data_IF_236799961983
#
_entry.id   IF_236799961983
#
_cell.length_a   1.000
_cell.length_b   1.000
_cell.length_c   1.000
_cell.angle_alpha   90.00
_cell.angle_beta   90.00
_cell.angle_gamma   90.00
#
_symmetry.space_group_name_H-M   'P 1'
#
loop_
_entity.id
_entity.type
_entity.pdbx_description
1 polymer ?
#
# COMPACT_ATOMS: atom_id res chain seq x y z
N UNK A 1 13.39 8.81 -29.98
CA UNK A 1 13.42 7.50 -29.56
C UNK A 1 13.64 7.24 -27.97
N UNK A 2 14.30 7.95 -27.11
CA UNK A 2 14.46 7.89 -25.54
C UNK A 2 13.18 8.21 -24.79
N UNK A 3 13.06 9.13 -25.27
CA UNK A 3 11.38 10.17 -24.55
C UNK A 3 10.44 8.99 -24.71
N UNK A 4 9.65 8.03 -25.88
CA UNK A 4 8.69 7.42 -25.82
C UNK A 4 8.95 6.14 -24.82
N UNK A 5 10.32 5.80 -25.11
CA UNK A 5 10.74 4.34 -24.14
C UNK A 5 10.48 4.94 -22.46
N UNK A 6 11.11 5.98 -22.16
CA UNK A 6 10.69 6.36 -20.79
C UNK A 6 9.56 6.82 -20.35
N UNK A 7 8.67 7.29 -21.23
CA UNK A 7 7.33 7.15 -21.34
C UNK A 7 6.46 5.99 -20.79
N UNK A 8 6.75 5.13 -21.67
CA UNK A 8 5.56 3.66 -21.15
C UNK A 8 6.78 3.07 -20.20
N UNK A 9 7.88 3.17 -19.98
CA UNK A 9 8.73 2.21 -18.56
C UNK A 9 7.87 3.04 -17.18
N UNK A 10 7.44 4.79 -17.16
CA UNK A 10 6.81 5.12 -16.16
C UNK A 10 5.19 5.01 -16.27
N UNK A 11 4.69 4.41 -17.57
CA UNK A 11 3.12 3.99 -17.07
C UNK A 11 2.87 2.69 -16.90
N UNK A 12 3.91 2.39 -16.92
CA UNK A 12 4.30 0.51 -16.48
C UNK A 12 4.74 0.27 -15.22
N UNK A 13 5.43 1.30 -14.47
CA UNK A 13 5.88 1.89 -13.72
C UNK A 13 4.71 1.77 -12.29
N UNK A 14 3.78 3.04 -13.02
CA UNK A 14 2.85 3.24 -12.48
C UNK A 14 1.69 2.08 -12.30
N UNK A 15 1.42 1.71 -13.26
CA UNK A 15 0.42 0.80 -13.39
C UNK A 15 0.76 -0.60 -12.35
N UNK A 16 2.17 -1.03 -12.46
CA UNK A 16 2.12 -2.11 -11.13
C UNK A 16 2.51 -1.59 -9.64
N UNK A 17 3.13 -0.52 -9.36
CA UNK A 17 2.56 0.20 -8.41
C UNK A 17 1.41 0.40 -7.99
N UNK A 18 0.29 0.45 -8.53
CA UNK A 18 -0.99 0.68 -8.52
C UNK A 18 -1.82 -0.39 -8.15
N UNK A 19 -1.23 -2.17 -8.85
CA UNK A 19 -1.72 -3.19 -8.55
C UNK A 19 -1.39 -3.63 -6.77
N UNK A 20 0.23 -3.15 -6.67
CA UNK A 20 0.82 -3.66 -5.51
C UNK A 20 0.16 -2.95 -4.20
N UNK A 21 0.03 -2.03 -4.57
CA UNK A 21 -1.36 -0.66 -3.58
C UNK A 21 -2.61 -1.27 -3.44
N UNK A 22 -3.52 -1.50 -4.35
CA UNK A 22 -4.63 -2.31 -4.44
C UNK A 22 -4.46 -3.77 -3.96
N UNK A 23 -3.34 -4.36 -4.56
CA UNK A 23 -3.36 -5.99 -3.11
C UNK A 23 -2.75 -5.64 -1.93
N UNK A 24 -2.29 -4.85 -1.58
CA UNK A 24 -2.43 -4.85 0.62
C UNK A 24 -3.24 -4.11 0.69
N UNK A 25 -4.17 -3.73 0.08
CA UNK A 25 -5.53 -2.64 0.46
C UNK A 25 -6.46 -3.58 0.69
N UNK A 26 -6.74 -4.37 -0.07
CA UNK A 26 -7.65 -5.67 0.36
C UNK A 26 -7.00 -7.02 0.80
N UNK A 27 -5.63 -6.61 0.40
CA UNK A 27 -4.77 -8.26 1.22
C UNK A 27 -4.60 -7.98 2.88
N UNK A 28 -4.37 -7.08 3.08
CA UNK A 28 -3.87 -6.75 4.86
C UNK A 28 -5.69 -7.94 5.36
N UNK A 29 -6.84 -6.68 5.16
CA UNK A 29 -7.86 -7.10 5.79
C UNK A 29 -8.37 -8.67 5.32
N UNK A 30 -8.02 -9.04 4.59
CA UNK A 30 -8.06 -10.58 3.94
C UNK A 30 -7.05 -11.40 4.47
N UNK A 31 -6.02 -11.32 4.47
CA UNK A 31 -4.93 -12.02 5.42
C UNK A 31 -5.51 -11.80 6.60
N UNK A 32 -5.56 -11.20 7.60
CA UNK A 32 -6.01 -10.81 8.87
C UNK A 32 -7.57 -11.97 9.22
N UNK A 33 -7.95 -11.80 8.44
CA UNK A 33 -9.75 -12.58 8.57
C UNK A 33 -9.32 -14.13 8.49
N UNK A 34 -8.55 -14.77 7.25
CA UNK A 34 -7.96 -15.93 7.22
C UNK A 34 -7.60 -16.60 8.17
N UNK A 35 -6.66 -15.75 8.93
CA UNK A 35 -5.53 -15.59 10.00
C UNK A 35 -6.26 -15.60 10.99
N UNK A 36 -7.53 -15.25 11.21
CA UNK A 36 -8.32 -15.21 12.55
C UNK A 36 -9.36 -16.46 12.87
N UNK A 37 -9.79 -17.36 10.77
CA UNK A 37 -10.72 -17.93 11.20
C UNK A 37 -10.00 -19.45 10.86
N UNK A 38 -8.18 -19.37 11.09
CA UNK A 38 -7.71 -20.63 11.10
C UNK A 38 -7.39 -20.93 12.94
N UNK A 39 -7.97 -19.60 13.70
CA UNK A 39 -7.75 -19.52 15.18
C UNK A 39 -6.73 -18.83 15.87
N UNK A 40 -6.10 -18.49 15.42
CA UNK A 40 -4.56 -17.62 15.66
C UNK A 40 -5.29 -16.16 15.62
N UNK A 41 -5.76 -16.04 16.59
CA UNK A 41 -6.22 -14.61 16.94
C UNK A 41 -4.85 -13.46 16.80
N UNK A 42 -4.06 -14.10 17.67
CA UNK A 42 -2.88 -13.17 17.85
C UNK A 42 -2.00 -12.75 17.03
N UNK A 43 -1.63 -13.59 15.86
CA UNK A 43 -1.32 -13.25 14.94
C UNK A 43 -1.79 -12.69 13.80
N UNK A 44 -3.20 -12.71 13.58
CA UNK A 44 -4.10 -12.01 12.86
C UNK A 44 -4.05 -10.30 13.61
N UNK A 45 -4.48 -10.41 15.07
CA UNK A 45 -4.20 -9.08 15.36
C UNK A 45 -2.47 -8.15 15.28
N UNK A 46 -1.39 -9.06 15.11
CA UNK A 46 -0.14 -8.32 14.45
C UNK A 46 -0.50 -8.19 13.38
N UNK A 47 -0.81 -9.13 12.23
CA UNK A 47 -1.01 -8.50 10.52
C UNK A 47 -1.82 -7.16 10.39
N UNK A 48 -2.85 -7.24 11.09
CA UNK A 48 -4.37 -6.05 11.20
C UNK A 48 -3.23 -4.69 11.80
N UNK A 49 -2.39 -5.31 12.80
CA UNK A 49 -1.57 -3.94 13.39
C UNK A 49 -0.47 -3.72 12.41
N UNK A 50 0.05 -4.25 11.76
CA UNK A 50 1.24 -4.02 10.83
C UNK A 50 0.80 -3.14 9.56
N UNK A 51 -0.80 -4.08 9.39
CA UNK A 51 -0.85 -3.40 7.83
C UNK A 51 -1.63 -2.02 8.24
N UNK A 52 -2.29 -1.29 9.57
CA UNK A 52 -2.67 -0.46 10.22
C UNK A 52 -1.12 0.49 10.18
N UNK A 53 -0.52 0.42 10.72
CA UNK A 53 0.75 1.04 10.91
C UNK A 53 1.45 1.60 9.81
N UNK A 54 1.73 0.99 9.00
CA UNK A 54 2.17 1.02 7.36
C UNK A 54 0.91 2.38 6.54
N UNK A 55 -0.40 1.69 6.68
CA UNK A 55 -1.12 2.60 5.82
C UNK A 55 -1.37 4.09 6.48
N UNK A 56 -0.97 4.02 8.22
CA UNK A 56 -1.31 5.72 8.73
C UNK A 56 0.35 6.36 8.20
N UNK A 57 1.40 5.40 8.31
CA UNK A 57 3.03 6.15 7.68
C UNK A 57 2.44 6.58 6.24
N UNK A 58 2.11 6.37 5.09
CA UNK A 58 1.81 6.17 3.98
C UNK A 58 0.95 7.88 3.70
N UNK A 59 -0.17 8.45 4.51
CA UNK A 59 -1.33 8.73 4.62
C UNK A 59 -0.45 9.87 5.06
N UNK A 60 0.49 9.65 6.28
CA UNK A 60 0.81 11.02 6.79
C UNK A 60 1.86 11.62 6.23
N UNK A 61 2.99 11.14 5.51
CA UNK A 61 4.16 10.83 4.79
C UNK A 61 2.96 11.52 3.21
N UNK A 62 2.25 11.80 2.55
CA UNK A 62 1.19 12.04 1.96
C UNK A 62 0.81 13.34 2.32
N UNK A 63 0.29 13.25 3.31
CA UNK A 63 -0.05 14.68 4.11
C UNK A 63 1.04 15.94 4.31
N UNK A 64 2.00 14.89 4.79
CA UNK A 64 3.38 16.48 5.03
C UNK A 64 3.99 16.83 3.60
N UNK A 65 3.98 15.63 2.55
CA UNK A 65 4.23 16.26 1.42
C UNK A 65 3.12 17.14 0.55
N UNK A 66 1.63 16.90 0.61
CA UNK A 66 0.89 18.17 0.07
C UNK A 66 1.05 19.03 0.85
N UNK A 67 1.31 19.56 1.73
CA UNK A 67 1.31 20.42 2.89
C UNK A 67 2.60 21.17 2.37
N UNK A 68 3.56 20.23 2.25
CA UNK A 68 4.89 21.61 1.97
C UNK A 68 4.90 22.15 0.70
N UNK A 69 3.82 21.13 0.01
CA UNK A 69 3.89 21.95 -1.51
C UNK A 69 2.64 23.14 -1.67
N UNK A 70 2.15 23.32 -0.88
CA UNK A 70 1.02 24.29 -0.47
C UNK A 70 1.67 25.80 0.16
N UNK A 71 2.58 25.18 1.00
CA UNK A 71 3.78 26.55 1.96
C UNK A 71 4.67 27.30 0.66
#
# INVERSE_FOLDING_TARGET
>A
MLSWLTAALGELAGAVFGIILFAWWLGGPAVTAIVWSEGDKLLAVQFLAAWAVVTALYFTAAWLIRRARRA
#
